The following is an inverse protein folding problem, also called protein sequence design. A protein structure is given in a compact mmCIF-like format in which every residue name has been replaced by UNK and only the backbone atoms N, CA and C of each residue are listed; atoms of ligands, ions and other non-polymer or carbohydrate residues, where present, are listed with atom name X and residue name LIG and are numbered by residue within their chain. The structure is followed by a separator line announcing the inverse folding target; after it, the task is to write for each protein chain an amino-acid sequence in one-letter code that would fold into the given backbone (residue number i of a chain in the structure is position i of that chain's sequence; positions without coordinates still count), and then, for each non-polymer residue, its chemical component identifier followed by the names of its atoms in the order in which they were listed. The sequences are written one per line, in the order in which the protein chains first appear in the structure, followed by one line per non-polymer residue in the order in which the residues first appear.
data_IF_370404653578
#
_entry.id   IF_370404653578
#
_cell.length_a   1.000
_cell.length_b   1.000
_cell.length_c   1.000
_cell.angle_alpha   90.00
_cell.angle_beta   90.00
_cell.angle_gamma   90.00
#
_symmetry.space_group_name_H-M   'P 1'
#
loop_
_entity.id
_entity.type
_entity.pdbx_description
1 polymer ?
#
# COMPACT_ATOMS: atom_id res chain seq x y z
N UNK A 1 -22.74 13.52 -29.78
CA UNK A 1 -22.19 12.69 -29.82
C UNK A 1 -20.79 12.38 -28.02
N UNK A 2 -20.86 12.04 -27.10
CA UNK A 2 -20.67 12.42 -25.71
C UNK A 2 -19.76 10.39 -25.77
N UNK A 3 -18.75 10.28 -25.55
CA UNK A 3 -17.73 9.75 -24.98
C UNK A 3 -18.17 9.41 -23.24
N UNK A 4 -19.19 8.44 -23.37
CA UNK A 4 -19.59 7.68 -21.74
C UNK A 4 -18.24 6.34 -21.18
N UNK A 5 -17.11 7.33 -20.66
CA UNK A 5 -16.09 7.05 -20.25
C UNK A 5 -16.69 6.32 -18.46
N UNK A 6 -17.44 5.35 -18.76
CA UNK A 6 -17.56 4.83 -17.25
C UNK A 6 -16.28 4.17 -16.77
N UNK A 7 -15.83 4.74 -15.90
CA UNK A 7 -14.84 4.04 -14.73
C UNK A 7 -15.70 3.42 -13.84
N UNK A 8 -15.92 1.90 -13.88
CA UNK A 8 -16.41 1.25 -12.70
C UNK A 8 -15.17 1.21 -11.40
N UNK A 9 -15.97 1.31 -10.30
CA UNK A 9 -14.91 1.62 -9.04
C UNK A 9 -13.67 0.91 -8.77
N UNK A 10 -13.03 0.53 -9.23
CA UNK A 10 -11.94 -0.37 -9.47
C UNK A 10 -10.80 -0.26 -9.61
N UNK A 11 -10.32 1.06 -9.72
CA UNK A 11 -9.16 1.68 -9.43
C UNK A 11 -8.97 2.68 -8.34
N UNK A 12 -9.07 2.61 -7.47
CA UNK A 12 -8.51 3.51 -6.13
C UNK A 12 -7.34 2.92 -6.17
N UNK A 13 -6.75 3.81 -6.68
CA UNK A 13 -5.14 4.33 -6.46
C UNK A 13 -5.67 5.15 -5.00
N UNK A 14 -5.83 4.63 -4.24
CA UNK A 14 -5.80 6.30 -2.74
C UNK A 14 -4.88 5.48 -2.19
N UNK A 15 -3.62 6.19 -2.50
CA UNK A 15 -2.73 6.36 -1.42
C UNK A 15 -3.58 7.57 -0.64
N UNK A 16 -4.53 6.74 0.64
CA UNK A 16 -5.31 8.39 1.20
C UNK A 16 -4.41 9.06 2.03
N UNK A 17 -3.92 10.27 1.72
CA UNK A 17 -3.72 11.18 1.85
C UNK A 17 -4.83 11.74 3.01
N UNK A 18 -4.35 11.48 4.27
CA UNK A 18 -5.06 12.08 5.45
C UNK A 18 -4.09 12.33 6.76
N UNK A 19 -4.51 13.52 7.04
CA UNK A 19 -4.34 14.38 8.25
C UNK A 19 -3.04 14.87 8.74
N UNK A 20 -2.58 15.97 9.36
CA UNK A 20 -1.40 16.99 10.03
C UNK A 20 -1.67 16.89 10.88
N UNK A 21 -1.13 16.28 11.91
CA UNK A 21 -0.25 17.37 13.18
C UNK A 21 1.03 16.52 14.18
N UNK A 22 1.88 16.67 14.23
CA UNK A 22 2.47 16.56 15.61
C UNK A 22 3.56 14.79 15.93
N UNK A 23 2.96 14.19 15.16
CA UNK A 23 3.95 12.75 14.77
C UNK A 23 4.99 12.75 14.13
N UNK A 24 6.19 12.71 14.30
CA UNK A 24 6.99 12.55 12.94
C UNK A 24 7.16 11.32 11.98
N UNK A 25 6.57 10.23 12.81
CA UNK A 25 6.47 8.92 12.16
C UNK A 25 5.19 8.54 11.84
N UNK A 26 5.15 8.83 10.62
CA UNK A 26 3.24 8.54 9.86
C UNK A 26 3.44 6.76 9.37
N UNK A 27 2.21 6.02 9.85
CA UNK A 27 2.09 5.30 9.42
C UNK A 27 1.32 5.07 8.08
N UNK A 28 1.74 4.56 7.13
CA UNK A 28 1.09 4.43 5.77
C UNK A 28 0.13 2.84 5.57
N UNK A 29 -0.46 2.52 4.84
CA UNK A 29 -1.28 1.42 4.79
C UNK A 29 -1.45 1.35 3.17
N UNK A 30 -1.47 0.07 2.32
CA UNK A 30 -1.39 -0.20 0.76
C UNK A 30 -2.16 -1.36 0.52
N UNK A 31 -3.56 -1.74 -0.34
CA UNK A 31 -3.88 -3.38 -0.72
C UNK A 31 -3.41 -3.35 -1.80
N UNK A 32 -2.78 -4.34 -2.30
CA UNK A 32 -2.84 -5.27 -3.20
C UNK A 32 -3.52 -6.33 -3.64
N UNK A 33 -4.32 -5.83 -4.79
CA UNK A 33 -5.11 -7.33 -5.13
C UNK A 33 -3.39 -8.42 -6.16
N UNK A 34 -3.81 -9.96 -5.99
CA UNK A 34 -3.03 -10.85 -6.16
C UNK A 34 -4.23 -11.90 -6.82
N UNK A 35 -3.66 -12.85 -7.75
CA UNK A 35 -4.92 -14.06 -8.17
C UNK A 35 -4.71 -15.23 -6.75
N UNK A 36 -5.39 -15.89 -7.19
CA UNK A 36 -5.79 -16.68 -6.16
C UNK A 36 -4.85 -18.18 -6.20
N UNK A 37 -4.83 -17.97 -7.30
CA UNK A 37 -3.23 -19.15 -7.50
C UNK A 37 -1.91 -18.70 -7.66
N UNK A 38 -1.74 -17.27 -7.24
CA UNK A 38 -0.01 -16.78 -6.77
C UNK A 38 0.22 -17.36 -5.01
N UNK A 39 1.99 -17.75 -5.33
CA UNK A 39 1.91 -17.54 -3.94
C UNK A 39 1.86 -16.32 -2.69
N UNK A 40 1.17 -16.46 -1.93
CA UNK A 40 0.91 -15.34 -1.13
C UNK A 40 1.79 -14.82 0.15
N UNK A 41 3.02 -15.83 0.14
CA UNK A 41 3.74 -16.43 1.11
C UNK A 41 5.16 -15.28 0.23
N UNK A 42 5.19 -15.80 -0.91
CA UNK A 42 6.41 -15.15 -2.03
C UNK A 42 5.63 -13.64 -2.35
N UNK A 43 4.33 -13.50 -1.82
CA UNK A 43 3.65 -11.53 -2.71
C UNK A 43 4.00 -11.12 -1.55
N UNK A 44 3.40 -11.85 -0.19
CA UNK A 44 3.93 -10.76 0.62
C UNK A 44 5.65 -10.10 1.58
N UNK A 45 6.52 -10.94 0.98
CA UNK A 45 7.55 -11.20 1.44
C UNK A 45 8.64 -9.98 0.09
N UNK A 46 8.16 -9.71 -1.03
CA UNK A 46 8.25 -9.44 -2.38
C UNK A 46 8.25 -8.10 -2.08
N UNK A 47 6.70 -7.66 -1.33
CA UNK A 47 6.35 -6.40 -1.27
C UNK A 47 6.68 -5.53 0.38
N UNK A 48 7.08 -6.57 0.99
CA UNK A 48 7.83 -6.38 2.59
C UNK A 48 9.09 -5.22 1.88
N UNK A 49 9.99 -6.29 1.09
CA UNK A 49 11.26 -6.30 0.49
C UNK A 49 11.30 -4.51 -0.37
N UNK A 50 10.35 -4.91 -0.80
CA UNK A 50 9.92 -3.09 -2.05
C UNK A 50 10.01 -2.34 -1.10
N UNK A 51 8.72 -2.42 0.05
CA UNK A 51 8.79 -1.43 0.73
C UNK A 51 10.03 -0.92 1.41
N UNK A 52 10.81 -1.95 2.32
CA UNK A 52 12.00 -1.19 2.50
C UNK A 52 13.22 -0.71 2.30
N UNK A 53 13.16 -0.87 0.62
CA UNK A 53 14.11 -0.02 -0.53
C UNK A 53 13.29 1.16 -0.99
N UNK A 54 12.21 1.50 -0.61
CA UNK A 54 11.57 3.03 -0.70
C UNK A 54 12.32 3.92 -0.12
N UNK A 55 12.70 5.25 -0.61
CA UNK A 55 13.13 6.07 -0.07
C UNK A 55 11.71 6.89 1.05
N UNK A 56 12.29 7.15 2.21
CA UNK A 56 11.20 7.96 3.02
C UNK A 56 10.47 6.40 3.70
N UNK A 57 10.58 5.19 3.42
CA UNK A 57 9.94 4.46 4.26
C UNK A 57 10.84 4.14 5.68
N UNK A 58 10.84 3.86 6.65
CA UNK A 58 11.08 3.62 7.92
C UNK A 58 11.59 2.58 8.54
N UNK A 59 12.86 1.57 8.60
CA UNK A 59 13.26 0.30 9.17
C UNK A 59 12.66 0.00 10.54
N UNK A 60 12.70 1.20 11.04
CA UNK A 60 12.09 0.98 12.48
C UNK A 60 11.21 1.91 12.84
N UNK A 61 9.89 1.26 13.18
CA UNK A 61 9.37 -0.23 13.05
C UNK A 61 9.53 -0.51 11.45
N UNK A 62 9.33 -1.96 11.04
CA UNK A 62 9.96 -2.39 9.86
C UNK A 62 8.35 -2.76 9.07
N UNK A 63 8.38 -2.40 7.88
CA UNK A 63 7.02 -3.11 7.11
C UNK A 63 6.87 -4.24 6.92
N UNK A 64 5.38 -4.72 7.16
CA UNK A 64 4.72 -5.60 7.10
C UNK A 64 3.53 -5.77 6.30
N UNK A 65 2.97 -7.43 5.99
CA UNK A 65 2.15 -7.34 4.72
C UNK A 65 1.42 -8.43 5.66
N UNK A 66 0.32 -8.66 5.21
CA UNK A 66 -1.17 -9.81 5.85
C UNK A 66 -2.05 -9.70 4.55
N UNK A 67 -2.36 -11.07 4.78
CA UNK A 67 -3.75 -11.21 3.74
C UNK A 67 -5.01 -10.49 4.70
N UNK A 68 -5.99 -10.29 3.83
CA UNK A 68 -6.92 -8.97 4.41
C UNK A 68 -8.19 -9.78 4.07
N UNK A 69 -8.39 -10.22 2.69
CA UNK A 69 -8.82 -11.08 2.27
C UNK A 69 -8.87 -11.82 1.52
N UNK A 70 -9.85 -13.15 1.25
CA UNK A 70 -9.71 -13.91 0.09
C UNK A 70 -10.76 -13.93 -0.69
N UNK A 71 -11.17 -13.24 -1.71
CA UNK A 71 -12.38 -13.19 -3.04
C UNK A 71 -12.23 -14.48 -3.96
N UNK A 72 -13.14 -14.78 -4.58
CA UNK A 72 -13.59 -15.97 -5.39
C UNK A 72 -12.44 -15.85 -6.76
N UNK A 73 -11.91 -14.34 -7.04
CA UNK A 73 -11.14 -14.43 -8.43
C UNK A 73 -10.27 -13.15 -8.16
N UNK A 74 -9.98 -12.94 -6.74
CA UNK A 74 -8.46 -12.09 -6.62
C UNK A 74 -8.41 -12.56 -4.68
N UNK A 75 -7.26 -12.09 -3.86
CA UNK A 75 -6.54 -12.29 -2.48
C UNK A 75 -5.83 -10.62 -2.43
N UNK A 76 -6.60 -9.92 -1.18
CA UNK A 76 -6.52 -8.74 -1.17
C UNK A 76 -4.72 -8.56 -0.01
N UNK A 77 -4.00 -8.11 -0.34
CA UNK A 77 -2.81 -8.20 0.38
C UNK A 77 -2.67 -6.88 0.77
N UNK A 78 -2.76 -6.78 2.46
CA UNK A 78 -2.45 -5.38 3.03
C UNK A 78 -0.89 -5.49 3.70
N UNK A 79 -0.15 -4.25 3.39
CA UNK A 79 0.83 -3.55 3.79
C UNK A 79 0.62 -2.53 4.60
N UNK A 80 1.88 -2.94 5.54
CA UNK A 80 1.85 -1.38 6.54
C UNK A 80 3.30 -1.19 6.88
N UNK A 81 3.92 0.50 6.71
CA UNK A 81 4.68 1.18 6.83
C UNK A 81 4.65 2.40 7.57
N UNK A 82 5.91 2.41 7.62
CA UNK A 82 5.96 4.13 8.80
C UNK A 82 7.17 4.92 7.70
N UNK A 83 6.61 6.15 7.71
CA UNK A 83 7.40 7.17 6.42
C UNK A 83 7.69 8.72 7.43
N UNK A 84 9.21 8.99 7.77
CA UNK A 84 9.57 10.13 8.42
C UNK A 84 9.11 11.98 8.02
N UNK A 85 8.25 12.06 8.63
CA UNK A 85 7.44 13.52 7.27
C UNK A 85 8.88 14.38 7.87
N UNK A 86 9.85 14.80 8.57
CA UNK A 86 11.06 15.67 8.06
C UNK A 86 11.77 15.75 6.85
N UNK A 87 12.01 14.18 6.57
CA UNK A 87 12.82 14.30 5.40
C UNK A 87 12.09 13.98 3.88
N UNK A 88 10.99 14.75 3.72
CA UNK A 88 10.10 14.41 2.41
C UNK A 88 9.64 16.07 2.81
N UNK A 89 9.84 17.05 2.74
CA UNK A 89 9.05 17.92 1.74
C UNK A 89 9.29 17.96 0.42
N UNK A 90 7.36 18.08 0.29
CA UNK A 90 7.12 18.09 -1.51
C UNK A 90 7.90 19.84 -1.54
N UNK A 91 8.66 19.97 -2.44
CA UNK A 91 9.00 21.10 -2.87
C UNK A 91 8.74 20.37 -4.41
#
# INVERSE_FOLDING_TARGET
AGNHVRIPNGQIVKGTLVNYTRNPRRRFELAVAVGPDDDLLQAISAGEEALERMEGVMDDPPAYGLVEELGDSWVTLRFFGWVDQRRHEFL
#
